data_IF_987364622950
#
_entry.id   IF_987364622950
#
_cell.length_a   1.000
_cell.length_b   1.000
_cell.length_c   1.000
_cell.angle_alpha   90.00
_cell.angle_beta   90.00
_cell.angle_gamma   90.00
#
_symmetry.space_group_name_H-M   'P 1'
#
loop_
_entity.id
_entity.type
_entity.pdbx_description
1 polymer ?
#
# COMPACT_ATOMS: atom_id res chain seq x y z
N UNK A 1 -12.59 10.31 12.02
CA UNK A 1 -12.88 9.49 10.59
C UNK A 1 -12.89 10.82 9.94
N UNK A 2 -12.66 9.54 8.39
CA UNK A 2 -12.83 10.20 7.23
C UNK A 2 -13.55 9.35 6.78
N UNK A 3 -14.53 10.53 5.66
CA UNK A 3 -15.34 10.12 5.24
C UNK A 3 -15.41 10.15 3.23
N UNK A 4 -15.45 9.46 2.61
CA UNK A 4 -15.49 9.88 1.43
C UNK A 4 -16.43 9.20 0.76
N UNK A 5 -17.38 9.85 0.18
CA UNK A 5 -18.52 9.48 -0.70
C UNK A 5 -18.93 9.82 -2.23
N UNK A 6 -18.68 8.82 -3.29
CA UNK A 6 -19.06 9.44 -4.63
C UNK A 6 -18.10 9.87 -5.33
N UNK A 7 -17.12 10.17 -4.83
CA UNK A 7 -15.90 11.01 -5.14
C UNK A 7 -15.19 10.77 -6.71
N UNK A 8 -15.64 11.63 -7.55
CA UNK A 8 -15.13 11.41 -8.69
C UNK A 8 -13.77 12.63 -9.44
N UNK A 9 -12.94 12.62 -10.06
CA UNK A 9 -12.75 14.03 -10.54
C UNK A 9 -12.23 14.13 -11.76
N UNK A 10 -12.64 14.69 -12.83
CA UNK A 10 -12.00 14.51 -13.87
C UNK A 10 -11.27 15.24 -14.68
N UNK A 11 -10.17 15.32 -15.52
CA UNK A 11 -9.11 16.26 -16.53
C UNK A 11 -10.20 16.40 -17.60
N UNK A 12 -10.37 17.39 -18.02
CA UNK A 12 -10.85 16.79 -19.37
C UNK A 12 -12.09 16.04 -19.73
N UNK A 13 -11.51 14.94 -20.49
CA UNK A 13 -12.18 13.97 -21.05
C UNK A 13 -11.84 12.87 -20.06
N UNK A 14 -10.55 12.79 -19.37
CA UNK A 14 -9.82 11.63 -18.26
C UNK A 14 -10.51 12.21 -16.69
N UNK A 15 -10.84 10.67 -16.49
CA UNK A 15 -11.37 10.02 -15.13
C UNK A 15 -10.46 10.01 -14.32
N UNK A 16 -9.91 10.68 -13.89
CA UNK A 16 -8.53 10.33 -12.75
C UNK A 16 -9.17 9.45 -11.38
N UNK A 17 -10.22 9.58 -11.12
CA UNK A 17 -11.14 9.09 -9.86
C UNK A 17 -12.56 9.25 -10.68
N UNK A 18 -13.00 7.76 -10.27
CA UNK A 18 -14.14 7.29 -10.90
C UNK A 18 -15.27 6.75 -10.31
N UNK A 19 -15.87 7.67 -9.17
CA UNK A 19 -17.02 7.32 -8.45
C UNK A 19 -16.86 6.35 -7.19
N UNK A 20 -15.57 6.74 -6.17
CA UNK A 20 -15.32 6.33 -5.21
C UNK A 20 -15.60 6.64 -3.93
N UNK A 21 -15.94 5.43 -2.78
CA UNK A 21 -16.81 6.10 -1.77
C UNK A 21 -15.71 5.04 -0.52
N UNK A 22 -15.39 5.62 0.21
CA UNK A 22 -14.60 4.79 1.78
C UNK A 22 -14.70 5.54 2.81
N UNK A 23 -14.52 5.01 3.95
CA UNK A 23 -14.50 5.42 5.31
C UNK A 23 -13.13 4.90 5.73
N UNK A 24 -12.71 5.77 6.85
CA UNK A 24 -11.18 5.63 7.62
C UNK A 24 -11.61 6.02 9.00
N UNK A 25 -11.52 5.29 9.75
CA UNK A 25 -11.97 5.08 11.34
C UNK A 25 -10.82 6.00 11.74
N UNK A 26 -10.97 6.22 13.40
CA UNK A 26 -10.35 7.02 13.82
C UNK A 26 -9.36 5.97 14.75
N UNK A 27 -7.63 6.39 14.09
CA UNK A 27 -6.52 5.68 14.69
C UNK A 27 -6.32 4.20 13.61
N UNK A 28 -7.42 4.39 12.49
CA UNK A 28 -7.08 2.89 11.64
C UNK A 28 -5.83 3.85 10.89
N UNK A 29 -4.86 2.83 10.57
CA UNK A 29 -3.48 2.62 9.35
C UNK A 29 -4.25 2.02 7.98
N UNK A 30 -4.64 3.25 7.12
CA UNK A 30 -5.17 2.36 6.08
C UNK A 30 -4.19 2.63 4.86
N UNK A 31 -4.11 1.60 4.07
CA UNK A 31 -3.32 1.28 2.81
C UNK A 31 -4.19 1.68 1.72
N UNK A 32 -3.36 2.97 0.90
CA UNK A 32 -3.98 3.10 -0.53
C UNK A 32 -2.87 2.56 -1.80
N UNK A 33 -3.16 1.37 -2.25
CA UNK A 33 -2.46 0.32 -3.14
C UNK A 33 -3.21 1.04 -4.33
N UNK A 34 -2.02 1.53 -5.65
CA UNK A 34 -2.29 1.20 -7.09
C UNK A 34 -1.02 1.50 -7.54
N UNK A 35 -1.63 0.83 -8.86
CA UNK A 35 -0.09 1.54 -9.93
C UNK A 35 -0.06 3.19 -9.81
N UNK A 36 0.97 3.30 -10.95
CA UNK A 36 0.91 4.51 -11.23
C UNK A 36 0.06 5.20 -12.56
N UNK A 37 -0.35 6.52 -12.18
CA UNK A 37 -1.87 7.11 -12.46
C UNK A 37 -3.05 5.90 -12.19
N UNK A 38 -3.32 5.15 -11.14
CA UNK A 38 -4.54 5.31 -10.76
C UNK A 38 -5.50 5.52 -10.00
N UNK A 39 -4.74 6.78 -9.61
CA UNK A 39 -5.65 7.95 -9.35
C UNK A 39 -5.34 8.24 -7.46
N UNK A 40 -4.17 7.47 -7.18
CA UNK A 40 -3.79 7.79 -5.61
C UNK A 40 -3.72 9.21 -5.11
N UNK A 41 -2.74 9.70 -5.76
CA UNK A 41 -2.11 11.23 -5.79
C UNK A 41 -3.63 12.11 -5.82
N UNK A 42 -3.93 12.13 -7.05
CA UNK A 42 -5.13 12.63 -7.11
C UNK A 42 -6.43 12.52 -5.88
N UNK A 43 -6.45 11.28 -5.54
CA UNK A 43 -7.72 11.29 -4.29
C UNK A 43 -6.99 11.80 -3.04
N UNK A 44 -5.47 11.68 -2.51
CA UNK A 44 -5.24 12.73 -1.15
C UNK A 44 -5.28 14.10 -1.77
N UNK A 45 -4.73 14.34 -3.13
CA UNK A 45 -4.76 15.85 -2.55
C UNK A 45 -6.61 16.57 -3.02
N UNK A 46 -7.36 15.89 -2.75
CA UNK A 46 -8.64 16.10 -2.71
C UNK A 46 -9.11 16.10 -1.53
N UNK A 47 -8.93 15.15 -0.68
CA UNK A 47 -9.07 14.50 0.95
C UNK A 47 -8.41 15.75 1.63
N UNK A 48 -7.14 16.18 1.31
CA UNK A 48 -5.90 17.47 1.69
C UNK A 48 -6.66 18.85 1.38
N UNK A 49 -8.06 18.99 0.34
CA UNK A 49 -8.83 20.00 0.13
C UNK A 49 -7.19 20.89 -0.87
N UNK A 50 -6.49 20.20 -1.72
CA UNK A 50 -5.56 20.96 -2.25
C UNK A 50 -6.37 20.94 -3.58
N UNK A 51 -6.75 20.14 -4.35
CA UNK A 51 -7.56 20.23 -5.40
C UNK A 51 -9.12 19.81 -4.94
N UNK A 52 -10.22 20.60 -5.82
CA UNK A 52 -11.53 20.25 -5.35
C UNK A 52 -11.90 18.96 -6.06
N UNK A 53 -12.76 18.11 -6.23
CA UNK A 53 -13.77 17.09 -6.41
C UNK A 53 -14.44 17.50 -7.25
N UNK A 54 -14.71 16.64 -8.88
CA UNK A 54 -16.04 17.30 -9.61
C UNK A 54 -17.10 17.23 -9.29
N UNK A 55 -17.44 16.02 -8.20
CA UNK A 55 -18.67 15.29 -7.86
C UNK A 55 -18.26 14.19 -7.07
N UNK A 56 -19.45 14.36 -5.57
CA UNK A 56 -19.21 13.61 -4.17
C UNK A 56 -18.42 14.36 -3.45
N UNK A 57 -18.20 14.34 -2.36
CA UNK A 57 -18.06 15.10 -1.26
C UNK A 57 -16.78 14.04 0.12
N UNK A 58 -15.84 14.89 0.52
CA UNK A 58 -15.08 14.59 1.39
C UNK A 58 -15.18 15.50 2.95
N UNK A 59 -15.63 14.54 4.07
CA UNK A 59 -15.54 15.10 5.75
C UNK A 59 -14.64 14.08 6.18
N UNK A 60 -13.91 15.20 7.08
CA UNK A 60 -12.95 14.88 8.23
C UNK A 60 -13.40 15.55 9.44
N UNK A 61 -13.65 14.21 10.14
CA UNK A 61 -14.19 14.59 11.40
C UNK A 61 -16.01 15.63 11.68
N UNK A 62 -16.49 14.78 10.46
CA UNK A 62 -18.16 15.63 10.40
C UNK A 62 -18.22 16.91 9.26
N UNK A 63 -17.11 17.34 9.26
CA UNK A 63 -16.39 18.98 8.33
C UNK A 63 -16.42 18.61 7.14
N UNK A 64 -16.91 18.85 6.30
CA UNK A 64 -16.39 18.94 4.76
C UNK A 64 -15.41 19.90 4.43
N UNK A 65 -14.96 19.46 3.37
CA UNK A 65 -13.63 19.68 2.86
C UNK A 65 -13.76 20.96 2.26
N UNK A 66 -14.62 21.20 1.74
CA UNK A 66 -15.11 22.61 0.10
C UNK A 66 -16.04 23.16 1.40
N UNK A 67 -16.89 23.20 2.14
CA UNK A 67 -17.39 23.84 3.01
C UNK A 67 -16.68 24.63 4.07
N UNK A 68 -16.09 23.58 4.61
CA UNK A 68 -15.05 24.62 6.18
C UNK A 68 -13.90 23.98 6.00
N UNK A 69 -12.77 24.84 4.46
CA UNK A 69 -11.77 24.35 4.74
C UNK A 69 -10.46 24.46 5.50
N UNK A 70 -10.62 25.77 5.77
CA UNK A 70 -9.97 26.13 7.24
C UNK A 70 -9.49 25.11 8.36
N UNK A 71 -10.88 24.58 8.94
CA UNK A 71 -11.46 23.83 9.97
C UNK A 71 -10.52 22.42 9.52
N UNK A 72 -11.15 21.90 8.69
CA UNK A 72 -10.77 20.93 8.07
C UNK A 72 -9.42 19.96 7.86
N UNK A 73 -8.74 21.45 7.13
CA UNK A 73 -7.36 21.60 7.20
C UNK A 73 -6.69 21.44 8.66
N UNK A 74 -6.68 22.38 8.94
CA UNK A 74 -6.37 22.50 10.84
C UNK A 74 -5.90 20.93 11.28
N UNK A 75 -7.01 20.19 10.95
CA UNK A 75 -7.11 18.61 11.38
C UNK A 75 -6.33 17.81 10.48
N UNK A 76 -5.35 18.32 9.69
CA UNK A 76 -4.67 17.27 8.54
C UNK A 76 -2.97 17.67 7.96
N UNK A 77 -1.98 16.65 9.00
CA UNK A 77 -0.89 16.65 8.62
C UNK A 77 -1.01 15.92 7.34
N UNK A 78 -0.02 16.66 5.83
CA UNK A 78 0.27 16.35 4.94
C UNK A 78 1.69 16.24 4.48
N UNK A 79 1.46 14.54 4.00
CA UNK A 79 2.83 14.66 3.48
C UNK A 79 3.00 14.48 1.96
N UNK A 80 3.22 15.38 0.99
CA UNK A 80 3.39 14.47 -0.32
C UNK A 80 4.60 13.88 -0.94
N UNK A 81 4.20 13.42 -1.95
CA UNK A 81 5.69 12.46 -2.37
C UNK A 81 6.77 13.21 -2.58
N UNK A 82 6.47 14.74 -3.31
CA UNK A 82 7.74 15.54 -3.07
C UNK A 82 6.93 16.57 -2.09
N UNK A 83 8.15 17.07 -1.29
CA UNK A 83 7.82 18.05 -0.04
C UNK A 83 8.26 18.99 -0.33
N UNK A 84 7.11 20.31 -0.70
CA UNK A 84 7.32 21.78 -0.92
C UNK A 84 8.39 22.34 -0.04
N UNK A 85 9.76 22.03 0.50
CA UNK A 85 10.46 22.29 1.31
C UNK A 85 11.52 23.90 0.72
N UNK A 86 11.57 24.23 1.69
CA UNK A 86 12.26 25.55 1.54
C UNK A 86 13.89 25.34 1.31
N UNK A 87 14.52 25.52 0.57
CA UNK A 87 15.97 24.82 0.15
C UNK A 87 17.15 25.56 1.08
N UNK A 88 16.97 26.96 1.36
CA UNK A 88 18.24 27.69 2.04
C UNK A 88 17.35 27.68 3.50
N UNK A 89 16.61 27.21 4.35
CA UNK A 89 16.67 27.55 5.27
C UNK A 89 17.40 26.17 6.20
N UNK A 90 17.73 26.39 7.22
CA UNK A 90 17.86 25.39 8.25
C UNK A 90 16.65 24.40 8.68
N UNK A 91 16.71 23.26 8.98
CA UNK A 91 15.29 22.25 9.20
C UNK A 91 15.21 22.84 10.16
N UNK A 92 15.54 22.96 11.72
CA UNK A 92 14.85 23.96 12.88
C UNK A 92 14.08 24.80 12.42
N UNK A 93 14.24 26.27 11.97
CA UNK A 93 13.85 27.09 11.16
C UNK A 93 12.91 27.30 10.08
N UNK A 94 13.11 26.10 9.41
CA UNK A 94 11.57 25.40 8.93
C UNK A 94 10.55 25.02 9.27
N UNK A 95 11.27 24.38 10.37
CA UNK A 95 9.64 23.72 11.30
C UNK A 95 9.06 25.04 12.22
N UNK A 96 9.85 25.64 12.85
CA UNK A 96 9.88 26.90 13.57
C UNK A 96 8.61 27.65 12.48
N UNK A 97 9.24 28.19 11.75
CA UNK A 97 8.25 28.62 10.08
C UNK A 97 6.55 28.10 10.13
N UNK A 98 7.26 26.62 10.22
CA UNK A 98 5.96 25.79 10.10
C UNK A 98 4.82 26.22 11.23
N UNK A 99 5.69 25.64 12.30
CA UNK A 99 4.53 26.32 13.26
C UNK A 99 3.67 26.90 13.79
N UNK A 100 5.03 28.23 13.33
CA UNK A 100 3.78 29.76 13.39
C UNK A 100 2.78 29.87 11.96
N UNK A 101 3.05 29.72 10.99
CA UNK A 101 2.08 29.61 9.66
C UNK A 101 0.73 29.00 10.22
N UNK A 102 0.90 27.59 10.91
CA UNK A 102 -0.17 26.95 11.49
C UNK A 102 -0.68 27.31 12.43
N UNK A 103 -0.02 28.70 12.84
CA UNK A 103 -0.56 28.98 14.40
C UNK A 103 -0.93 27.99 15.94
N UNK A 104 0.19 27.25 15.66
CA UNK A 104 0.17 25.92 16.37
C UNK A 104 0.34 26.76 17.95
N UNK A 105 -0.82 26.31 18.99
CA UNK A 105 -1.22 26.83 20.21
C UNK A 105 -0.10 25.99 21.44
N UNK A 106 0.88 25.21 20.86
CA UNK A 106 1.59 24.22 21.72
C UNK A 106 2.96 25.29 22.20
N UNK A 107 3.89 24.68 23.30
CA UNK A 107 5.00 25.27 23.53
C UNK A 107 6.05 24.64 22.06
N UNK A 108 6.27 26.22 21.70
CA UNK A 108 6.95 25.78 20.09
C UNK A 108 8.42 24.81 20.39
N UNK A 109 9.47 25.18 21.35
CA UNK A 109 10.73 24.79 21.04
C UNK A 109 10.50 23.48 21.59
N UNK A 110 9.70 23.01 22.61
CA UNK A 110 9.49 21.59 23.16
C UNK A 110 8.61 20.73 21.89
N UNK A 111 7.94 21.53 21.54
CA UNK A 111 6.74 20.62 19.99
C UNK A 111 7.75 20.13 19.13
N UNK A 112 8.82 21.04 18.38
CA UNK A 112 9.37 20.82 17.54
C UNK A 112 10.36 20.00 17.84
N UNK A 113 10.85 19.86 19.14
CA UNK A 113 12.11 19.48 19.58
C UNK A 113 11.55 17.40 19.56
N UNK A 114 10.80 17.75 19.92
CA UNK A 114 9.54 16.55 20.11
C UNK A 114 9.57 15.80 18.39
N UNK A 115 9.03 16.69 17.57
CA UNK A 115 8.54 16.26 16.44
C UNK A 115 9.63 15.99 15.69
N UNK A 116 11.24 16.46 15.60
CA UNK A 116 12.32 16.37 15.20
C UNK A 116 12.96 14.87 15.61
N UNK A 117 13.10 14.35 16.98
CA UNK A 117 13.22 13.29 17.54
C UNK A 117 12.59 12.36 17.09
N UNK A 118 11.26 12.55 16.66
CA UNK A 118 10.04 11.51 16.48
C UNK A 118 10.50 10.82 15.09
N UNK A 119 10.58 11.92 14.33
CA UNK A 119 11.40 11.84 12.44
C UNK A 119 13.15 11.19 12.42
N UNK A 120 13.59 10.94 13.31
CA UNK A 120 15.01 11.33 13.34
C UNK A 120 16.37 12.16 12.74
N UNK A 121 15.53 13.10 13.22
CA UNK A 121 15.82 14.79 12.93
C UNK A 121 16.88 15.87 14.02
N UNK A 122 17.45 14.94 15.33
CA UNK A 122 17.91 15.82 16.55
C UNK A 122 19.12 16.15 15.61
N UNK A 123 19.74 15.61 15.17
CA UNK A 123 21.48 16.14 15.14
C UNK A 123 21.38 16.77 13.93
N UNK A 124 20.06 17.18 12.94
CA UNK A 124 20.12 17.94 11.74
C UNK A 124 19.48 19.22 11.93
N UNK A 125 19.43 19.68 13.02
CA UNK A 125 18.39 20.86 12.95
C UNK A 125 19.01 21.71 12.74
N UNK A 126 20.54 22.20 12.76
CA UNK A 126 21.46 23.26 12.13
C UNK A 126 21.76 23.02 10.64
N UNK A 127 21.55 22.11 10.02
CA UNK A 127 21.66 21.76 8.51
C UNK A 127 20.55 22.70 7.73
N UNK A 128 21.32 22.98 6.42
CA UNK A 128 20.57 23.69 5.53
C UNK A 128 20.06 22.52 4.94
N UNK A 129 18.89 22.73 4.50
CA UNK A 129 17.54 21.44 3.67
C UNK A 129 18.35 21.05 2.55
N UNK A 130 18.88 21.93 1.48
CA UNK A 130 18.99 21.76 0.26
C UNK A 130 20.39 21.17 0.53
N UNK A 131 21.47 20.85 1.73
CA UNK A 131 22.43 20.01 1.31
C UNK A 131 22.20 18.33 2.18
N UNK A 132 20.58 18.34 2.58
CA UNK A 132 20.23 17.14 2.89
C UNK A 132 20.21 16.22 1.77
N UNK A 133 20.50 14.86 2.36
CA UNK A 133 19.98 13.61 1.29
C UNK A 133 18.42 13.90 0.97
N UNK A 134 17.75 12.97 -0.17
CA UNK A 134 16.66 12.68 -0.08
C UNK A 134 15.63 12.30 0.85
N UNK A 135 16.67 11.15 0.90
CA UNK A 135 15.78 10.58 2.94
C UNK A 135 16.08 11.10 4.04
N UNK A 136 16.71 12.54 3.74
CA UNK A 136 16.49 13.21 5.38
C UNK A 136 15.54 14.41 4.78
N UNK A 137 15.36 14.43 3.12
CA UNK A 137 14.71 15.97 3.11
C UNK A 137 12.70 15.17 2.93
N UNK A 138 12.86 14.04 2.76
CA UNK A 138 11.60 13.43 3.13
C UNK A 138 11.15 13.37 4.80
N UNK A 139 11.95 12.78 5.46
CA UNK A 139 12.12 12.98 7.07
C UNK A 139 11.60 14.52 7.41
N UNK A 140 12.23 15.80 6.63
CA UNK A 140 11.53 17.06 7.19
C UNK A 140 9.99 16.94 6.51
N UNK A 141 9.97 16.76 5.28
CA UNK A 141 8.22 17.11 5.18
C UNK A 141 7.31 16.31 5.78
N UNK A 142 8.10 15.21 6.69
CA UNK A 142 7.00 14.48 7.48
C UNK A 142 7.10 15.23 8.81
N UNK A 143 8.33 15.11 9.02
CA UNK A 143 8.13 16.23 10.40
C UNK A 143 7.59 17.68 10.50
N UNK A 144 7.28 18.40 9.01
CA UNK A 144 6.20 19.15 8.70
C UNK A 144 4.84 19.09 9.23
N UNK A 145 4.42 17.72 8.75
CA UNK A 145 3.11 17.22 8.54
C UNK A 145 2.43 16.73 9.78
N UNK A 146 4.04 16.51 10.73
CA UNK A 146 2.97 16.37 12.40
C UNK A 146 3.39 17.50 12.94
N UNK A 147 3.84 18.58 12.73
CA UNK A 147 3.81 19.84 13.09
C UNK A 147 2.02 20.81 13.90
N UNK A 148 1.73 20.45 14.97
CA UNK A 148 0.84 21.01 15.60
C UNK A 148 -0.15 19.92 16.17
N UNK A 149 0.63 18.15 16.14
CA UNK A 149 -0.30 17.08 16.39
C UNK A 149 -1.35 16.65 15.49
N UNK A 150 -1.19 16.98 14.10
CA UNK A 150 -3.10 16.66 13.94
C UNK A 150 -3.90 15.59 13.72
N UNK A 151 -4.77 15.07 14.23
CA UNK A 151 -5.35 13.84 14.29
C UNK A 151 -5.82 12.73 13.28
N UNK A 152 -5.13 13.70 12.11
CA UNK A 152 -5.09 13.06 10.35
C UNK A 152 -3.73 13.20 9.92
N UNK A 153 -3.16 12.37 9.17
CA UNK A 153 -2.01 12.29 8.73
C UNK A 153 -1.98 11.76 7.24
N UNK A 154 -1.97 12.20 6.72
CA UNK A 154 -1.70 11.97 4.98
C UNK A 154 -0.37 11.81 4.24
N UNK A 155 -0.05 10.36 4.02
CA UNK A 155 0.93 10.43 3.39
C UNK A 155 1.32 9.87 2.58
N UNK A 156 1.11 10.78 1.25
CA UNK A 156 1.53 10.24 -0.35
C UNK A 156 3.36 9.74 -0.66
N UNK A 157 2.98 8.32 -0.82
CA UNK A 157 4.31 7.43 -1.58
C UNK A 157 5.47 8.25 -0.46
N UNK A 158 5.62 8.04 0.71
CA UNK A 158 6.45 8.33 1.13
C UNK A 158 7.64 7.91 1.71
N UNK A 159 8.09 6.97 1.08
CA UNK A 159 8.83 6.03 1.35
C UNK A 159 9.71 5.96 -0.32
N UNK A 160 9.23 6.58 -1.20
CA UNK A 160 9.44 6.79 -2.34
C UNK A 160 11.45 7.42 -2.57
N UNK A 161 11.98 6.66 -2.96
CA UNK A 161 13.71 6.91 -2.71
C UNK A 161 14.56 6.82 -1.66
N UNK A 162 13.55 6.18 -0.86
CA UNK A 162 14.53 5.95 0.52
C UNK A 162 15.45 4.12 0.05
N UNK A 163 16.20 4.00 1.06
CA UNK A 163 17.49 3.18 0.77
C UNK A 163 15.96 1.87 1.80
N UNK A 164 16.45 0.55 1.59
CA UNK A 164 15.56 -0.35 2.34
C UNK A 164 15.61 -0.16 4.00
N UNK A 165 16.97 0.45 4.65
CA UNK A 165 16.91 0.56 5.71
C UNK A 165 16.20 1.44 6.62
N UNK A 166 16.36 2.47 5.50
CA UNK A 166 15.17 4.10 5.96
C UNK A 166 13.90 3.77 5.61
N UNK A 167 13.26 2.52 4.65
CA UNK A 167 12.24 1.92 4.55
C UNK A 167 11.22 1.47 5.82
N UNK A 168 11.98 0.64 6.33
CA UNK A 168 11.73 -0.02 7.94
C UNK A 168 11.62 0.95 8.56
N UNK A 169 12.39 1.82 8.75
CA UNK A 169 12.33 2.71 10.23
C UNK A 169 11.09 3.49 9.55
N UNK A 170 10.73 4.25 8.62
CA UNK A 170 9.87 4.44 8.18
C UNK A 170 8.60 3.56 8.36
N UNK A 171 8.40 2.49 8.29
CA UNK A 171 7.57 2.02 8.61
C UNK A 171 6.77 1.58 9.91
N UNK A 172 7.93 1.36 10.79
CA UNK A 172 7.84 1.82 12.39
C UNK A 172 7.22 2.71 12.68
N UNK A 173 7.74 3.68 12.47
CA UNK A 173 7.57 4.99 12.60
C UNK A 173 5.86 5.18 12.40
N UNK A 174 5.50 5.06 11.12
CA UNK A 174 4.03 5.30 10.79
C UNK A 174 2.89 4.51 12.08
N UNK A 175 3.58 3.17 11.57
CA UNK A 175 2.86 2.11 12.69
C UNK A 175 2.86 2.85 14.11
N UNK A 176 3.68 3.50 14.77
CA UNK A 176 3.67 3.98 16.04
C UNK A 176 2.31 5.13 16.42
N UNK A 177 2.79 5.59 15.45
CA UNK A 177 1.70 7.08 14.90
C UNK A 177 0.63 6.76 14.48
N UNK A 178 -0.19 5.40 13.74
CA UNK A 178 -1.22 4.92 14.15
C UNK A 178 -1.95 4.63 15.30
N UNK A 179 -1.44 4.81 16.53
CA UNK A 179 -2.02 4.53 17.90
C UNK A 179 -2.35 6.32 18.37
N UNK A 180 -2.22 7.09 17.74
CA UNK A 180 -2.60 8.32 18.19
C UNK A 180 -3.72 9.33 17.01
N UNK A 181 -3.18 8.62 15.89
CA UNK A 181 -3.32 9.66 14.83
C UNK A 181 -4.17 8.26 13.84
N UNK A 182 -4.92 8.79 12.83
CA UNK A 182 -5.69 8.29 11.74
C UNK A 182 -4.42 8.58 10.80
N UNK A 183 -4.29 7.36 9.99
CA UNK A 183 -3.01 7.34 9.16
C UNK A 183 -3.65 7.14 7.80
N UNK A 184 -3.63 7.55 6.56
CA UNK A 184 -3.71 7.28 5.17
C UNK A 184 -2.03 7.39 4.27
N UNK A 185 -1.71 5.94 4.03
CA UNK A 185 -0.99 5.94 3.25
C UNK A 185 -0.45 5.36 2.14
N UNK A 186 -0.37 6.27 1.04
CA UNK A 186 -0.26 5.81 -0.11
C UNK A 186 0.91 4.98 -0.42
N UNK A 187 0.65 3.88 -1.39
CA UNK A 187 2.26 3.21 -2.04
C UNK A 187 1.79 2.57 -3.20
N UNK A 188 2.29 2.24 -3.90
CA UNK A 188 2.66 1.37 -4.83
C UNK A 188 3.06 -0.03 -4.78
N UNK A 189 3.84 -0.42 -3.58
CA UNK A 189 4.59 -1.45 -2.92
C UNK A 189 4.03 -2.44 -2.16
N UNK A 190 2.96 -3.15 -2.56
CA UNK A 190 2.55 -3.89 -1.63
C UNK A 190 3.32 -4.47 -0.74
N UNK A 191 3.83 -5.17 -0.58
CA UNK A 191 4.92 -5.17 0.91
C UNK A 191 5.44 -3.99 1.72
N UNK A 192 5.44 -3.10 1.04
CA UNK A 192 4.78 -1.69 1.95
C UNK A 192 3.72 -1.57 3.17
N UNK A 193 2.64 -1.81 2.22
CA UNK A 193 1.18 -1.65 2.86
C UNK A 193 0.89 -2.98 4.17
N UNK A 194 0.97 -4.19 3.18
CA UNK A 194 1.03 -5.21 4.03
C UNK A 194 1.37 -4.91 5.16
N UNK A 195 3.00 -4.59 5.65
CA UNK A 195 3.79 -4.60 6.71
C UNK A 195 3.58 -3.30 7.68
N UNK A 196 2.62 -2.59 7.03
CA UNK A 196 2.13 -1.43 7.74
C UNK A 196 0.73 -1.14 8.22
N UNK A 197 0.14 -1.60 7.40
CA UNK A 197 -1.49 -0.32 7.32
C UNK A 197 -2.54 -2.07 8.20
N UNK A 198 -3.46 -1.45 8.88
CA UNK A 198 -4.52 -2.30 9.47
C UNK A 198 -5.79 -2.94 8.08
N UNK A 199 -5.66 -1.90 6.96
CA UNK A 199 -6.61 -2.01 6.17
C UNK A 199 -6.47 -1.73 4.79
N UNK A 200 -6.32 -2.26 4.09
CA UNK A 200 -5.39 -1.67 1.92
C UNK A 200 -7.06 -1.37 1.17
N UNK A 201 -7.25 -0.23 0.36
CA UNK A 201 -7.81 -0.47 -0.83
C UNK A 201 -6.94 -0.30 -2.08
N UNK A 202 -7.29 -1.09 -2.58
CA UNK A 202 -6.51 -1.07 -4.02
C UNK A 202 -7.19 -0.28 -5.29
N UNK A 203 -6.51 1.13 -5.13
CA UNK A 203 -7.21 1.79 -6.82
C UNK A 203 -6.70 1.39 -7.84
N UNK A 204 -7.37 1.12 -8.98
CA UNK A 204 -7.33 0.70 -10.57
C UNK A 204 -8.01 1.54 -11.59
N UNK A 205 -7.34 2.33 -12.71
CA UNK A 205 -7.86 2.69 -13.51
C UNK A 205 -9.12 4.27 -12.51
N UNK A 206 -8.92 4.88 -11.49
CA UNK A 206 -9.33 5.18 -10.70
C UNK A 206 -10.93 4.98 -9.93
N UNK A 207 -10.82 3.45 -10.12
CA UNK A 207 -11.80 2.77 -9.14
C UNK A 207 -11.52 1.74 -8.10
N UNK A 208 -11.87 1.64 -6.73
CA UNK A 208 -11.85 0.98 -5.93
C UNK A 208 -11.71 -0.34 -6.74
N UNK A 209 -10.99 -1.55 -6.68
CA UNK A 209 -10.82 -2.75 -7.37
C UNK A 209 -11.11 -3.59 -6.01
N UNK A 210 -10.50 -3.04 -4.66
CA UNK A 210 -10.50 -4.58 -3.56
C UNK A 210 -10.58 -3.38 -2.07
N UNK A 211 -11.37 -3.86 -1.49
CA UNK A 211 -11.06 -3.10 0.21
C UNK A 211 -10.92 -4.41 1.41
N UNK A 212 -10.09 -4.07 2.25
CA UNK A 212 -10.40 -5.23 3.40
C UNK A 212 -9.20 -5.27 4.48
N UNK A 213 -9.07 -6.11 4.87
CA UNK A 213 -8.10 -6.51 5.50
C UNK A 213 -6.65 -7.05 5.25
N UNK A 214 -5.55 -6.64 4.90
CA UNK A 214 -4.59 -7.24 4.32
C UNK A 214 -4.42 -8.96 4.74
N UNK A 215 -4.98 -9.73 5.20
CA UNK A 215 -4.82 -10.81 5.42
C UNK A 215 -6.48 -11.42 5.02
N UNK A 216 -7.31 -10.91 4.91
CA UNK A 216 -8.48 -11.23 5.09
C UNK A 216 -8.42 -11.59 2.97
N UNK A 217 -8.38 -10.02 2.23
CA UNK A 217 -7.35 -10.04 0.56
C UNK A 217 -6.96 -11.02 0.66
N UNK A 218 -5.65 -11.67 1.21
CA UNK A 218 -5.16 -12.47 0.87
C UNK A 218 -5.87 -13.84 0.86
N UNK A 219 -6.76 -13.94 1.52
CA UNK A 219 -7.83 -15.14 1.67
C UNK A 219 -9.00 -15.58 0.59
N UNK A 220 -9.22 -14.01 0.62
CA UNK A 220 -10.83 -14.19 0.08
C UNK A 220 -10.53 -14.01 -1.73
N UNK A 221 -9.24 -13.70 -1.77
CA UNK A 221 -9.21 -13.47 -3.41
C UNK A 221 -8.57 -14.95 -4.00
N UNK A 222 -7.85 -16.09 -3.01
CA UNK A 222 -7.07 -17.21 -3.34
C UNK A 222 -8.25 -18.68 -2.77
N UNK A 223 -9.50 -18.10 -3.88
CA UNK A 223 -10.31 -19.11 -3.93
C UNK A 223 -9.99 -20.44 -4.11
N UNK A 224 -8.36 -21.00 -4.24
CA UNK A 224 -7.89 -22.20 -4.62
C UNK A 224 -6.59 -22.24 -4.35
N UNK A 225 -6.14 -23.22 -3.53
CA UNK A 225 -4.80 -23.30 -2.94
C UNK A 225 -3.91 -23.72 -4.32
N UNK A 226 -2.37 -23.25 -4.40
CA UNK A 226 -1.67 -23.64 -5.05
C UNK A 226 -0.59 -24.63 -4.77
N UNK A 227 -0.35 -25.69 -5.07
CA UNK A 227 0.73 -26.23 -4.98
C UNK A 227 1.94 -26.40 -6.06
N UNK A 228 2.82 -25.97 -6.14
CA UNK A 228 4.08 -25.73 -7.71
C UNK A 228 4.87 -27.08 -7.08
N UNK A 229 4.74 -27.93 -7.89
CA UNK A 229 5.82 -29.16 -7.80
C UNK A 229 6.74 -29.06 -9.02
N UNK A 230 8.23 -29.40 -8.91
CA UNK A 230 8.53 -29.84 -9.92
C UNK A 230 9.23 -31.24 -9.63
N UNK A 231 9.19 -32.07 -10.58
CA UNK A 231 9.32 -33.70 -11.00
C UNK A 231 10.07 -33.99 -11.93
N UNK A 232 11.04 -34.87 -11.64
CA UNK A 232 11.82 -35.46 -12.50
C UNK A 232 11.54 -36.84 -13.74
N UNK A 233 10.45 -36.08 -13.92
CA UNK A 233 9.99 -36.86 -15.03
C UNK A 233 8.32 -35.79 -16.28
N UNK A 234 8.98 -36.37 -17.47
CA UNK A 234 8.56 -35.79 -18.60
C UNK A 234 6.75 -36.40 -18.69
N UNK A 235 6.52 -37.48 -18.37
CA UNK A 235 5.56 -38.37 -18.47
C UNK A 235 4.13 -37.96 -18.30
N UNK A 236 3.37 -38.05 -19.38
CA UNK A 236 2.20 -37.96 -19.43
C UNK A 236 1.21 -38.23 -17.28
N UNK A 237 1.54 -38.97 -17.18
CA UNK A 237 1.04 -40.25 -16.16
C UNK A 237 1.49 -39.70 -15.04
N UNK A 238 2.28 -38.63 -14.78
CA UNK A 238 2.32 -37.56 -13.72
C UNK A 238 0.77 -36.72 -13.28
N UNK A 239 0.40 -36.59 -14.59
CA UNK A 239 -0.58 -35.23 -14.65
C UNK A 239 -1.80 -36.18 -14.26
N UNK A 240 -2.01 -37.45 -14.80
CA UNK A 240 -3.16 -38.06 -14.40
C UNK A 240 -2.62 -38.90 -13.49
N UNK A 241 -1.62 -39.33 -12.71
CA UNK A 241 -1.80 -39.43 -11.14
C UNK A 241 -2.36 -38.29 -9.97
N UNK A 242 -2.01 -37.08 -10.67
CA UNK A 242 -1.93 -36.06 -9.47
C UNK A 242 -3.67 -35.83 -9.91
N UNK A 243 -4.20 -36.04 -10.81
CA UNK A 243 -5.96 -35.74 -11.05
C UNK A 243 -7.02 -36.95 -10.06
N UNK A 244 -5.96 -37.74 -9.71
CA UNK A 244 -7.01 -38.98 -8.56
C UNK A 244 -6.34 -38.39 -7.59
N UNK A 245 -5.47 -37.21 -6.85
CA UNK A 245 -5.78 -37.02 -5.69
C UNK A 245 -7.10 -36.28 -5.49
N UNK A 246 -7.80 -36.94 -4.19
CA UNK A 246 -9.17 -36.20 -3.73
C UNK A 246 -8.56 -34.48 -3.22
N UNK A 247 -9.85 -33.44 -4.23
CA UNK A 247 -9.74 -32.01 -4.21
C UNK A 247 -8.80 -31.06 -4.97
N UNK A 248 -8.37 -32.09 -5.64
CA UNK A 248 -7.53 -31.54 -6.91
C UNK A 248 -8.31 -31.22 -8.02
N UNK A 249 -8.20 -29.79 -8.47
CA UNK A 249 -9.52 -29.27 -9.27
C UNK A 249 -8.65 -29.00 -10.47
N UNK A 250 -7.47 -28.67 -10.69
CA UNK A 250 -6.83 -28.06 -11.75
C UNK A 250 -5.25 -28.30 -12.05
N UNK A 251 -4.96 -28.73 -12.80
CA UNK A 251 -3.12 -29.06 -13.38
C UNK A 251 -2.86 -28.18 -14.47
N UNK A 252 -1.82 -27.87 -14.01
CA UNK A 252 -1.12 -26.82 -15.21
C UNK A 252 0.42 -27.38 -15.42
N UNK A 253 1.12 -27.25 -16.27
CA UNK A 253 2.32 -27.46 -17.15
C UNK A 253 3.07 -26.02 -16.95
N UNK A 254 3.87 -25.61 -16.00
CA UNK A 254 4.12 -24.06 -15.78
C UNK A 254 5.31 -24.29 -17.22
N UNK A 255 6.27 -25.00 -16.94
CA UNK A 255 7.61 -25.14 -17.61
C UNK A 255 8.89 -26.21 -17.85
N UNK A 256 9.24 -26.89 -18.52
CA UNK A 256 10.17 -27.84 -18.59
C UNK A 256 11.47 -27.29 -18.44
N UNK A 257 12.19 -27.68 -17.75
CA UNK A 257 13.50 -27.71 -18.00
C UNK A 257 14.54 -28.71 -18.73
N UNK A 258 16.04 -28.73 -18.75
CA UNK A 258 16.34 -29.19 -19.09
C UNK A 258 16.96 -30.82 -18.36
N UNK A 259 17.20 -32.00 -18.77
CA UNK A 259 17.46 -33.01 -17.95
C UNK A 259 16.20 -33.79 -17.29
N UNK A 260 15.25 -33.32 -18.42
CA UNK A 260 14.01 -34.17 -18.21
C UNK A 260 12.75 -33.60 -16.49
N UNK A 261 13.26 -32.59 -16.67
CA UNK A 261 12.59 -31.87 -15.42
C UNK A 261 11.09 -31.01 -15.39
N UNK A 262 9.89 -30.99 -14.66
CA UNK A 262 8.86 -30.52 -15.56
C UNK A 262 8.38 -30.35 -14.02
N UNK A 263 8.45 -28.62 -14.17
CA UNK A 263 7.25 -27.72 -13.50
C UNK A 263 5.54 -27.58 -13.24
N UNK A 264 4.95 -28.61 -12.03
CA UNK A 264 3.42 -28.08 -12.40
C UNK A 264 2.98 -27.52 -11.25
N UNK A 265 1.94 -26.48 -11.61
CA UNK A 265 0.72 -25.75 -10.65
C UNK A 265 0.17 -27.00 -10.41
N UNK A 266 -0.37 -27.29 -9.34
CA UNK A 266 -1.65 -28.36 -8.93
C UNK A 266 -2.56 -26.88 -7.98
N UNK A 267 -3.84 -27.18 -8.07
CA UNK A 267 -4.64 -26.38 -7.70
C UNK A 267 -5.77 -26.93 -7.18
N UNK A 268 -5.96 -26.83 -5.65
CA UNK A 268 -7.00 -27.69 -4.95
C UNK A 268 -7.60 -26.95 -4.04
N UNK A 269 -8.99 -28.08 -3.36
CA UNK A 269 -9.54 -27.06 -2.11
C UNK A 269 -9.22 -26.61 -1.15
N UNK A 270 -9.61 -25.37 -0.55
CA UNK A 270 -8.82 -24.82 0.43
C UNK A 270 -8.77 -25.73 1.91
N UNK A 271 -9.42 -26.63 1.77
CA UNK A 271 -9.42 -27.30 3.38
C UNK A 271 -8.63 -29.07 3.48
N UNK A 272 -8.24 -28.75 2.41
CA UNK A 272 -7.38 -30.32 2.27
C UNK A 272 -6.18 -29.92 1.97
N UNK A 273 -4.84 -30.61 2.80
CA UNK A 273 -3.46 -30.64 2.48
C UNK A 273 -3.11 -31.64 1.72
N UNK A 274 -2.66 -31.47 0.37
CA UNK A 274 -2.47 -32.58 -0.47
C UNK A 274 -1.31 -33.30 -0.90
N UNK A 275 -0.51 -32.34 0.40
CA UNK A 275 1.34 -32.62 0.11
C UNK A 275 1.40 -34.22 0.06
N UNK A 276 0.77 -34.70 1.40
CA UNK A 276 1.41 -36.34 1.12
C UNK A 276 1.22 -36.89 0.12
N UNK A 277 -0.02 -36.99 -0.33
CA UNK A 277 -0.43 -37.48 -1.45
C UNK A 277 -0.11 -37.24 -2.84
N UNK A 278 0.17 -36.61 -3.05
CA UNK A 278 1.18 -35.89 -4.18
C UNK A 278 2.77 -36.20 -4.00
N UNK A 279 2.91 -36.47 -2.66
CA UNK A 279 4.56 -37.35 -2.53
C UNK A 279 4.54 -38.81 -2.90
N UNK A 280 2.85 -38.98 -2.35
CA UNK A 280 2.92 -40.84 -2.45
C UNK A 280 1.89 -41.51 -3.82
N UNK A 281 2.21 -40.55 -4.80
CA UNK A 281 1.94 -40.96 -5.92
C UNK A 281 2.75 -40.28 -7.02
N UNK A 282 3.95 -39.53 -6.97
CA UNK A 282 4.92 -39.20 -7.11
C UNK A 282 5.98 -40.73 -6.98
N UNK A 283 6.10 -41.29 -5.71
CA UNK A 283 6.83 -41.96 -5.29
C UNK A 283 6.23 -43.31 -6.24
N UNK A 284 5.09 -43.65 -6.09
CA UNK A 284 4.35 -44.92 -7.53
C UNK A 284 4.66 -44.90 -8.74
N UNK A 285 4.85 -43.82 -8.90
CA UNK A 285 5.40 -43.49 -10.75
C UNK A 285 6.94 -43.77 -10.88
N UNK A 286 8.04 -43.43 -9.37
CA UNK A 286 9.37 -43.26 -9.70
C UNK A 286 9.73 -42.06 -10.57
N UNK A 287 9.12 -41.15 -10.02
CA UNK A 287 9.00 -39.68 -10.08
C UNK A 287 9.90 -38.75 -9.03
N UNK A 288 11.06 -38.86 -9.02
CA UNK A 288 11.95 -37.56 -7.79
C UNK A 288 10.84 -36.83 -7.99
N UNK A 289 10.37 -35.79 -6.84
CA UNK A 289 10.12 -34.94 -6.55
C UNK A 289 11.47 -33.75 -6.11
N UNK A 290 11.90 -33.01 -7.38
CA UNK A 290 13.21 -31.86 -7.11
C UNK A 290 12.83 -30.79 -6.05
N UNK A 291 11.62 -30.07 -6.28
CA UNK A 291 10.55 -28.80 -5.54
C UNK A 291 9.61 -29.41 -5.39
N UNK A 292 9.24 -29.01 -3.97
CA UNK A 292 7.86 -28.70 -3.39
C UNK A 292 7.76 -27.26 -2.64
N UNK A 293 6.69 -26.73 -3.28
CA UNK A 293 6.33 -25.46 -2.72
C UNK A 293 5.01 -24.87 -2.62
N UNK A 294 4.85 -24.06 -1.54
CA UNK A 294 2.74 -23.24 -1.85
C UNK A 294 3.19 -23.01 -2.78
N UNK A 295 2.39 -22.91 -3.80
CA UNK A 295 2.03 -21.90 -5.10
C UNK A 295 0.82 -20.74 -4.41
N UNK A 296 0.15 -20.23 -3.24
CA UNK A 296 -0.92 -19.79 -3.41
C UNK A 296 -0.30 -18.46 -4.10
N UNK A 297 -1.15 -18.15 -4.33
CA UNK A 297 -0.81 -16.68 -5.06
C UNK A 297 -0.73 -15.71 -3.96
N UNK A 298 0.19 -15.03 -4.36
CA UNK A 298 0.96 -14.11 -3.26
C UNK A 298 -0.39 -12.76 -3.26
N UNK A 299 -0.01 -12.04 -2.58
CA UNK A 299 -0.87 -10.61 -2.62
C UNK A 299 -0.48 -10.10 -3.77
N UNK A 300 1.02 -9.89 -4.35
CA UNK A 300 1.42 -9.35 -5.31
C UNK A 300 0.90 -9.89 -6.97
N UNK A 301 0.76 -11.47 -6.84
CA UNK A 301 0.37 -11.73 -8.27
C UNK A 301 -1.46 -11.66 -8.24
N UNK A 302 -1.91 -11.02 -6.97
CA UNK A 302 -3.58 -11.22 -6.85
C UNK A 302 -3.15 -9.20 -7.68
N UNK A 303 -2.98 -8.57 -6.76
CA UNK A 303 -2.40 -7.26 -7.14
C UNK A 303 -2.00 -6.68 -8.56
N UNK A 304 -1.08 -7.65 -9.47
CA UNK A 304 -1.05 -7.39 -11.11
C UNK A 304 -2.26 -7.99 -11.61
N UNK A 305 -3.01 -9.26 -11.28
CA UNK A 305 -4.06 -9.48 -11.93
C UNK A 305 -5.10 -8.49 -12.08
N UNK A 306 -5.69 -7.55 -10.47
CA UNK A 306 -6.44 -6.56 -10.51
C UNK A 306 -6.33 -5.17 -11.21
N UNK A 307 -5.09 -5.44 -11.51
CA UNK A 307 -4.51 -4.08 -12.06
C UNK A 307 -4.59 -4.06 -14.19
N UNK A 308 -4.21 -5.81 -14.17
CA UNK A 308 -4.15 -5.82 -15.63
C UNK A 308 -5.63 -6.21 -16.33
N UNK A 309 -6.36 -6.53 -15.47
CA UNK A 309 -7.74 -7.07 -15.68
C UNK A 309 -8.43 -5.94 -16.15
N UNK A 310 -8.00 -4.58 -15.47
CA UNK A 310 -8.62 -3.50 -15.61
C UNK A 310 -8.06 -2.41 -16.87
N UNK A 311 -6.95 -3.15 -17.28
CA UNK A 311 -6.04 -2.33 -18.83
C UNK A 311 -6.75 -3.13 -19.84
N UNK A 312 -7.60 -4.59 -19.81
CA UNK A 312 -8.28 -4.86 -21.03
C UNK A 312 -9.52 -4.46 -21.24
N UNK A 313 -10.24 -3.56 -20.33
CA UNK A 313 -11.76 -3.47 -20.24
C UNK A 313 -12.02 -1.94 -20.55
N UNK A 314 -10.57 -1.47 -21.07
CA UNK A 314 -10.89 0.00 -21.27
C UNK A 314 -10.67 0.34 -23.15
N UNK A 315 -10.50 -0.76 -23.88
CA UNK A 315 -11.02 -0.73 -25.43
C UNK A 315 -12.21 -1.73 -25.68
N UNK A 316 -13.40 -1.09 -25.40
CA UNK A 316 -14.23 -1.73 -25.98
C UNK A 316 -15.56 -0.17 -26.11
#
# INVERSE_FOLDING_TARGET
MIEVKNLTKRYGDLKAVDDISFSVDSGEVLGFLGPNGAGKSTTMNIITGYISSTLGTVTVDGSEILEEPKKTKAKIGYLPEIPPLYPDMTVRKYLEFMFDLKKVKLPKKEHVDEVMRLVGLSDMGGRIIKNLSKGYRQRVGFAQALIGNPPVLILDEPTVGLDPKQIIEFRKLIRSLGKKHTVIFSSHVLSEVSATCDRVIVISNGKIVADGKTDELSQSLSGKKKLMITVASESSAVVDELKKIPGVTKIEKVRSFAGGLVKYSVSYSKDEDIRKDVFSAMVRLDAPIMEMQSGDETLEDMFLKLTQDSDRGGNA
#
